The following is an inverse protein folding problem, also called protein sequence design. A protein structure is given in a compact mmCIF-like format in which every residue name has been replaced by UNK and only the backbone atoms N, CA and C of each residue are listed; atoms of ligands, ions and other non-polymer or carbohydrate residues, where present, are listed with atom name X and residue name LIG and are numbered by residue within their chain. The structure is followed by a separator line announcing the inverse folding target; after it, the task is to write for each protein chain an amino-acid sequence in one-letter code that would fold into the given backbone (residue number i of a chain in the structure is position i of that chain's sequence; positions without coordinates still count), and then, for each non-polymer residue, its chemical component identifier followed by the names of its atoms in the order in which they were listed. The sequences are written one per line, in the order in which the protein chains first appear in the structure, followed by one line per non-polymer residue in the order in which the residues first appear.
data_IF_549842313493
#
_entry.id   IF_549842313493
#
_cell.length_a   1.000
_cell.length_b   1.000
_cell.length_c   1.000
_cell.angle_alpha   90.00
_cell.angle_beta   90.00
_cell.angle_gamma   90.00
#
_symmetry.space_group_name_H-M   'P 1'
#
loop_
_entity.id
_entity.type
_entity.pdbx_description
1 polymer ?
#
# COMPACT_ATOMS: atom_id res chain seq x y z
N UNK A 1 5.54 -10.41 25.94
CA UNK A 1 4.58 -11.48 25.43
C UNK A 1 5.52 -12.90 25.78
N UNK A 2 5.29 -13.69 26.98
CA UNK A 2 5.63 -15.06 26.93
C UNK A 2 5.18 -15.64 25.63
N UNK A 3 6.45 -16.76 25.87
CA UNK A 3 6.60 -17.83 24.34
C UNK A 3 5.69 -19.12 24.56
N UNK A 4 4.85 -19.08 25.79
CA UNK A 4 3.30 -20.11 26.06
C UNK A 4 2.50 -19.80 24.94
N UNK A 5 2.20 -18.79 24.66
CA UNK A 5 0.61 -18.33 23.92
C UNK A 5 1.15 -18.04 22.40
N UNK A 6 2.37 -18.24 22.29
CA UNK A 6 2.85 -18.44 20.58
C UNK A 6 2.38 -19.64 20.00
N UNK A 7 1.61 -19.38 18.70
CA UNK A 7 1.05 -19.78 17.45
C UNK A 7 1.68 -21.28 17.32
N UNK A 8 2.94 -21.19 16.64
CA UNK A 8 4.32 -21.99 16.42
C UNK A 8 3.95 -23.16 17.73
N UNK A 9 4.42 -22.67 19.15
CA UNK A 9 4.05 -23.90 20.11
C UNK A 9 3.03 -25.10 19.86
N UNK A 10 1.71 -24.46 19.28
CA UNK A 10 0.61 -25.58 19.27
C UNK A 10 0.98 -25.95 17.62
N UNK A 11 1.83 -25.66 16.87
CA UNK A 11 2.50 -26.24 15.55
C UNK A 11 3.67 -27.17 15.59
N UNK A 12 4.15 -27.70 16.42
CA UNK A 12 5.37 -28.80 16.81
C UNK A 12 4.43 -30.43 16.74
N UNK A 13 5.36 -31.15 15.64
CA UNK A 13 4.90 -32.30 15.14
C UNK A 13 3.99 -32.12 14.04
N UNK A 14 3.15 -30.95 13.38
CA UNK A 14 3.14 -31.02 12.43
C UNK A 14 4.32 -30.52 10.97
N UNK A 15 4.18 -31.36 10.21
CA UNK A 15 4.98 -31.72 8.69
C UNK A 15 5.49 -30.36 7.99
N UNK A 16 4.73 -29.05 8.20
CA UNK A 16 4.58 -27.89 7.20
C UNK A 16 4.39 -26.73 8.49
N UNK A 17 4.58 -26.94 9.81
CA UNK A 17 4.01 -25.72 10.50
C UNK A 17 2.73 -24.91 9.97
N UNK A 18 1.41 -25.77 9.05
CA UNK A 18 0.71 -24.57 8.53
C UNK A 18 0.88 -24.00 7.36
N UNK A 19 2.21 -24.71 6.14
CA UNK A 19 2.20 -23.61 5.28
C UNK A 19 2.16 -24.63 3.72
N UNK A 20 1.15 -25.57 4.11
CA UNK A 20 0.80 -26.36 3.08
C UNK A 20 1.64 -27.67 2.78
N UNK A 21 1.25 -28.52 1.78
CA UNK A 21 2.53 -29.32 1.05
C UNK A 21 2.75 -29.01 -0.16
N UNK A 22 2.75 -28.33 -0.82
CA UNK A 22 3.04 -28.25 -2.28
C UNK A 22 3.73 -26.62 -2.35
N UNK A 23 2.88 -25.55 -1.76
CA UNK A 23 3.29 -24.74 -2.16
C UNK A 23 4.25 -23.98 -1.31
N UNK A 24 4.61 -24.53 0.18
CA UNK A 24 5.98 -24.13 1.14
C UNK A 24 5.98 -22.76 1.00
N UNK A 25 6.58 -22.81 2.70
CA UNK A 25 7.27 -21.54 2.51
C UNK A 25 8.39 -20.65 2.11
N UNK A 26 8.85 -20.09 1.43
CA UNK A 26 9.28 -19.49 0.52
C UNK A 26 9.40 -17.60 0.61
N UNK A 27 10.85 -17.67 0.25
CA UNK A 27 12.00 -16.25 0.73
C UNK A 27 10.83 -14.96 0.62
N UNK A 28 10.67 -15.21 -1.08
CA UNK A 28 9.62 -13.43 -1.40
C UNK A 28 9.58 -14.49 -3.01
N UNK A 29 8.15 -14.71 -2.69
CA UNK A 29 7.70 -15.46 -4.26
C UNK A 29 6.66 -14.03 -4.86
N UNK A 30 6.95 -12.78 -4.86
CA UNK A 30 6.29 -11.67 -5.41
C UNK A 30 6.73 -10.24 -5.47
N UNK A 31 8.15 -10.91 -5.12
CA UNK A 31 9.19 -9.01 -4.63
C UNK A 31 9.03 -8.56 -2.96
N UNK A 32 9.49 -7.58 -3.03
CA UNK A 32 9.75 -6.87 -1.05
C UNK A 32 9.12 -5.56 -1.11
N UNK A 33 8.72 -5.53 -0.20
CA UNK A 33 7.75 -4.17 0.07
C UNK A 33 6.86 -4.04 -0.73
N UNK A 34 6.71 -3.19 -1.42
CA UNK A 34 5.54 -2.83 -2.40
C UNK A 34 5.85 -2.78 -3.80
N UNK A 35 6.88 -3.67 -4.06
CA UNK A 35 7.01 -4.14 -5.57
C UNK A 35 6.20 -5.06 -6.32
N UNK A 36 6.24 -4.16 -7.65
CA UNK A 36 5.22 -4.71 -8.49
C UNK A 36 3.56 -3.99 -8.24
N UNK A 37 3.82 -2.97 -7.63
CA UNK A 37 2.20 -2.04 -7.35
C UNK A 37 1.64 -2.24 -8.33
N UNK A 38 2.15 -1.50 -9.49
CA UNK A 38 1.48 -1.28 -11.07
C UNK A 38 0.98 -2.14 -12.08
N UNK A 39 1.63 -3.25 -12.06
CA UNK A 39 2.37 -4.57 -12.53
C UNK A 39 1.59 -6.05 -12.28
N UNK A 40 1.58 -6.93 -11.63
CA UNK A 40 0.79 -7.77 -11.05
C UNK A 40 0.91 -8.00 -9.88
N UNK A 41 0.49 -6.52 -8.67
CA UNK A 41 -0.21 -5.98 -7.53
C UNK A 41 -0.96 -5.10 -7.78
N UNK A 42 -1.18 -4.44 -8.93
CA UNK A 42 -2.48 -3.72 -9.43
C UNK A 42 -3.90 -3.65 -8.90
N UNK A 43 -3.91 -4.91 -8.61
CA UNK A 43 -5.54 -4.97 -7.81
C UNK A 43 -5.78 -4.40 -6.74
N UNK A 44 -4.40 -4.72 -5.53
CA UNK A 44 -4.38 -4.15 -4.51
C UNK A 44 -4.37 -3.10 -4.17
N UNK A 45 -3.85 -2.42 -5.13
CA UNK A 45 -3.13 -0.87 -4.71
C UNK A 45 -4.97 -0.33 -5.58
N UNK A 46 -5.44 -0.67 -6.58
CA UNK A 46 -6.60 0.48 -6.90
C UNK A 46 -7.64 -0.45 -6.58
N UNK A 47 -7.81 -1.04 -5.67
CA UNK A 47 -8.80 -1.76 -4.80
C UNK A 47 -9.12 -0.89 -3.35
N UNK A 48 -7.72 -0.87 -2.80
CA UNK A 48 -7.47 -0.47 -1.38
C UNK A 48 -6.86 0.46 -1.02
N UNK A 49 -5.96 1.24 -1.79
CA UNK A 49 -5.56 2.70 -1.83
C UNK A 49 -5.36 3.26 -3.08
N UNK A 50 -6.40 3.96 -3.52
CA UNK A 50 -7.14 4.31 -4.79
C UNK A 50 -5.98 6.05 -4.80
N UNK A 51 -5.63 6.68 -5.70
CA UNK A 51 -4.48 7.49 -5.63
C UNK A 51 -3.25 7.72 -5.31
N UNK A 52 -2.77 5.87 -4.66
CA UNK A 52 -1.41 5.66 -4.33
C UNK A 52 -0.92 6.30 -5.19
N UNK A 53 -0.84 5.75 -6.37
CA UNK A 53 -0.25 6.23 -7.67
C UNK A 53 -0.90 7.89 -8.54
N UNK A 54 0.32 8.66 -8.60
CA UNK A 54 0.12 9.11 -9.68
C UNK A 54 0.03 10.87 -8.41
N UNK A 55 0.41 11.99 -9.04
CA UNK A 55 0.78 13.15 -8.63
C UNK A 55 -0.43 14.09 -8.63
N UNK A 56 -0.74 14.26 -6.84
CA UNK A 56 -1.90 15.22 -7.02
C UNK A 56 -0.56 16.94 -6.53
N UNK A 57 -0.59 17.11 -7.91
CA UNK A 57 -0.05 18.82 -7.65
C UNK A 57 -1.08 20.08 -7.23
N UNK A 58 -0.72 20.29 -6.28
CA UNK A 58 -1.22 21.95 -5.81
C UNK A 58 0.35 22.96 -5.35
N UNK A 59 0.11 23.08 -6.50
CA UNK A 59 1.08 24.03 -6.35
C UNK A 59 0.45 25.81 -6.27
N UNK A 60 -0.60 25.70 -5.47
CA UNK A 60 -1.06 26.55 -4.59
C UNK A 60 -1.62 26.26 -3.34
N UNK A 61 -0.74 27.23 -1.72
CA UNK A 61 -1.56 26.81 -0.83
C UNK A 61 -2.75 26.93 -0.64
N UNK A 62 -3.98 26.15 0.17
CA UNK A 62 -5.14 26.34 0.32
C UNK A 62 -5.54 27.86 0.73
N UNK A 63 -4.40 28.40 1.62
CA UNK A 63 -4.54 29.89 1.65
C UNK A 63 -4.68 30.95 0.60
N UNK A 64 -3.60 30.73 -0.67
CA UNK A 64 -3.56 31.09 -1.37
C UNK A 64 -4.78 31.05 -2.07
N UNK A 65 -5.08 29.86 -2.72
CA UNK A 65 -6.44 29.91 -3.48
C UNK A 65 -7.77 30.72 -2.98
N UNK A 66 -7.58 30.15 -1.50
CA UNK A 66 -8.71 31.42 -0.92
C UNK A 66 -8.83 32.67 -1.31
N UNK A 67 -7.46 33.38 -0.78
CA UNK A 67 -7.20 34.77 -1.23
C UNK A 67 -7.81 34.94 -2.94
N UNK A 68 -6.80 34.28 -3.63
CA UNK A 68 -6.97 34.44 -4.96
C UNK A 68 -8.60 34.66 -5.82
N UNK A 69 -8.88 33.70 -5.01
CA UNK A 69 -10.82 33.31 -5.75
C UNK A 69 -11.32 34.40 -4.54
N UNK A 70 -11.31 35.19 -3.44
CA UNK A 70 -12.27 36.03 -2.66
C UNK A 70 -11.37 37.34 -3.60
N UNK A 71 -10.49 37.22 -4.38
CA UNK A 71 -10.57 38.74 -5.04
C UNK A 71 -11.04 38.74 -6.58
N UNK A 72 -11.88 37.72 -6.72
CA UNK A 72 -12.37 37.01 -8.06
C UNK A 72 -11.19 36.56 -9.11
N UNK A 73 -10.07 36.22 -8.85
CA UNK A 73 -9.49 35.55 -9.44
C UNK A 73 -9.96 33.80 -9.83
N UNK A 74 -8.80 33.43 -11.27
CA UNK A 74 -9.33 32.30 -10.97
C UNK A 74 -7.28 31.76 -11.09
N UNK A 75 -7.46 30.45 -10.34
CA UNK A 75 -6.19 29.76 -10.78
C UNK A 75 -6.50 28.45 -11.75
N UNK A 76 -5.29 28.39 -13.01
CA UNK A 76 -5.78 28.02 -14.01
C UNK A 76 -4.06 26.95 -13.92
N UNK A 77 -3.84 25.96 -14.34
CA UNK A 77 -3.33 25.24 -14.72
C UNK A 77 -2.71 25.45 -15.94
N UNK A 78 -1.92 25.82 -16.70
CA UNK A 78 -1.41 26.20 -17.87
C UNK A 78 -0.36 24.75 -18.23
N UNK A 79 -0.02 24.05 -19.09
CA UNK A 79 0.48 22.90 -19.48
C UNK A 79 1.28 23.42 -20.40
#
# INVERSE_FOLDING_TARGET
MTTRFKKNRKKRGHVSAGHGRIGKHRKHPGGRGNAGGMHHHRILFDKYHPGYFGKVAKLISKNAEKKIKEAGGAVLLTA
#
